data_IF_992561615570
#
_entry.id   IF_992561615570
#
_cell.length_a   1.000
_cell.length_b   1.000
_cell.length_c   1.000
_cell.angle_alpha   90.00
_cell.angle_beta   90.00
_cell.angle_gamma   90.00
#
_symmetry.space_group_name_H-M   'P 1'
#
loop_
_entity.id
_entity.type
_entity.pdbx_description
1 polymer ?
#
# COMPACT_ATOMS: atom_id res chain seq x y z
N UNK A 1 -21.82 17.52 -10.28
CA UNK A 1 -20.85 16.66 -9.94
C UNK A 1 -20.32 15.75 -11.18
N UNK A 2 -20.98 15.48 -12.10
CA UNK A 2 -20.64 14.81 -12.99
C UNK A 2 -19.46 14.93 -13.64
N UNK A 3 -19.44 16.62 -14.31
CA UNK A 3 -18.20 17.16 -15.01
C UNK A 3 -17.03 17.72 -13.47
N UNK A 4 -16.97 17.52 -12.21
CA UNK A 4 -16.16 17.69 -11.18
C UNK A 4 -15.60 16.47 -11.21
N UNK A 5 -16.16 15.09 -11.00
CA UNK A 5 -15.70 13.79 -10.31
C UNK A 5 -14.27 13.50 -10.89
N UNK A 6 -13.66 13.59 -12.14
CA UNK A 6 -12.95 13.23 -12.44
C UNK A 6 -11.48 14.56 -12.61
N UNK A 7 -11.72 15.56 -11.93
CA UNK A 7 -10.72 16.27 -11.87
C UNK A 7 -9.41 15.76 -11.18
N UNK A 8 -8.29 16.47 -11.09
CA UNK A 8 -7.26 15.93 -10.52
C UNK A 8 -7.61 16.89 -9.19
N UNK A 9 -7.15 15.62 -8.33
CA UNK A 9 -6.85 16.19 -6.27
C UNK A 9 -6.18 17.29 -6.63
N UNK A 10 -5.98 17.87 -5.45
CA UNK A 10 -5.16 19.23 -4.84
C UNK A 10 -3.88 18.20 -4.47
N UNK A 11 -3.50 16.88 -4.12
CA UNK A 11 -2.63 16.39 -3.70
C UNK A 11 -2.27 14.86 -4.38
N UNK A 12 -2.64 14.96 -5.98
CA UNK A 12 -2.93 14.19 -7.42
C UNK A 12 -1.77 13.48 -6.93
N UNK A 13 -0.46 13.92 -6.56
CA UNK A 13 0.36 13.15 -6.78
C UNK A 13 1.34 11.95 -5.46
N UNK A 14 0.46 13.11 -3.97
CA UNK A 14 0.48 11.97 -3.00
C UNK A 14 -0.26 10.56 -2.88
N UNK A 15 -1.84 10.62 -3.49
CA UNK A 15 -3.16 10.01 -3.78
C UNK A 15 -2.46 8.97 -4.73
N UNK A 16 -1.81 9.10 -6.16
CA UNK A 16 -0.84 8.81 -6.83
C UNK A 16 0.06 7.31 -6.34
N UNK A 17 1.03 7.70 -5.18
CA UNK A 17 2.38 7.37 -4.43
C UNK A 17 1.47 6.04 -3.55
N UNK A 18 0.72 6.91 -2.74
CA UNK A 18 -0.51 5.89 -1.92
C UNK A 18 -0.82 4.51 -2.84
N UNK A 19 -1.15 4.78 -4.12
CA UNK A 19 -2.38 3.74 -4.84
C UNK A 19 -1.24 2.95 -5.53
N UNK A 20 0.00 3.26 -5.63
CA UNK A 20 0.44 2.38 -5.95
C UNK A 20 1.16 1.52 -4.77
N UNK A 21 1.67 2.41 -3.69
CA UNK A 21 1.77 1.27 -2.95
C UNK A 21 1.01 0.51 -2.59
N UNK A 22 -0.42 0.99 -2.19
CA UNK A 22 -1.26 0.07 -1.98
C UNK A 22 -1.49 -1.66 -2.85
N UNK A 23 -1.63 -0.96 -4.59
CA UNK A 23 -1.17 -2.00 -5.33
C UNK A 23 -0.40 -3.19 -5.32
N UNK A 24 1.00 -2.93 -5.25
CA UNK A 24 2.06 -3.32 -4.67
C UNK A 24 1.73 -4.29 -3.08
N UNK A 25 1.30 -4.19 -2.29
CA UNK A 25 1.43 -4.34 -1.29
C UNK A 25 0.13 -5.81 -1.21
N UNK A 26 -1.19 -5.08 -2.20
CA UNK A 26 -1.81 -6.11 -2.19
C UNK A 26 -1.69 -7.43 -3.01
N UNK A 27 -0.42 -7.52 -3.93
CA UNK A 27 0.24 -8.44 -4.94
C UNK A 27 1.20 -9.11 -4.32
N UNK A 28 1.61 -8.47 -2.83
CA UNK A 28 2.66 -9.17 -2.35
C UNK A 28 2.09 -10.27 -1.31
N UNK A 29 0.74 -9.98 -0.85
CA UNK A 29 -0.01 -10.36 0.25
C UNK A 29 -0.23 -11.53 -0.88
N UNK A 30 -0.98 -11.46 -2.10
CA UNK A 30 -1.60 -12.56 -2.94
C UNK A 30 -0.72 -13.73 -3.14
N UNK A 31 1.03 -13.06 -3.84
CA UNK A 31 1.74 -14.14 -3.69
C UNK A 31 2.05 -14.98 -2.20
N UNK A 32 2.14 -14.04 -1.62
CA UNK A 32 2.64 -14.57 -0.21
C UNK A 32 1.61 -15.99 0.73
N UNK A 33 0.34 -15.00 0.47
CA UNK A 33 -0.33 -16.04 0.75
C UNK A 33 -0.52 -17.45 -0.31
N UNK A 34 -0.70 -16.90 -1.52
CA UNK A 34 -0.94 -18.14 -2.29
C UNK A 34 0.51 -19.05 -2.43
N UNK A 35 1.27 -18.96 -2.11
CA UNK A 35 2.69 -19.56 -1.83
C UNK A 35 2.98 -20.47 -0.47
N UNK A 36 1.81 -19.90 -0.13
CA UNK A 36 1.78 -20.21 1.96
C UNK A 36 0.96 -21.62 1.74
N UNK A 37 -0.22 -21.13 1.17
CA UNK A 37 -1.13 -22.35 1.05
C UNK A 37 -0.44 -23.31 -0.25
N UNK A 38 0.02 -23.74 -1.24
CA UNK A 38 0.93 -24.23 -1.97
C UNK A 38 1.68 -25.18 -1.13
N UNK A 39 2.23 -24.54 0.16
CA UNK A 39 2.91 -25.49 0.94
C UNK A 39 4.79 -24.78 0.94
N UNK A 40 5.12 -23.82 -0.13
CA UNK A 40 6.17 -23.44 0.00
C UNK A 40 6.94 -22.59 1.23
N UNK A 41 6.13 -21.94 1.84
CA UNK A 41 6.33 -20.83 3.74
C UNK A 41 6.24 -22.25 4.29
N UNK A 42 6.60 -23.88 4.44
CA UNK A 42 6.57 -24.32 5.51
C UNK A 42 7.09 -24.39 6.68
N UNK A 43 6.65 -24.38 7.91
CA UNK A 43 7.34 -24.13 9.15
C UNK A 43 8.46 -25.04 9.43
N UNK A 44 9.18 -25.54 8.67
CA UNK A 44 10.23 -26.19 8.83
C UNK A 44 11.31 -25.35 8.12
N UNK A 45 10.66 -24.52 7.36
CA UNK A 45 12.03 -23.40 6.96
C UNK A 45 11.67 -21.93 7.57
N UNK A 46 12.83 -22.38 8.46
CA UNK A 46 12.87 -20.84 9.59
C UNK A 46 13.15 -19.52 9.11
N UNK A 47 12.58 -18.22 8.71
CA UNK A 47 12.50 -17.27 8.17
C UNK A 47 12.57 -17.20 6.75
N UNK A 48 11.81 -18.53 5.99
CA UNK A 48 11.44 -18.55 4.53
C UNK A 48 9.93 -17.61 4.57
N UNK A 49 9.49 -17.56 5.16
CA UNK A 49 8.34 -16.45 4.78
C UNK A 49 9.04 -15.14 4.71
N UNK A 50 9.76 -14.45 5.49
CA UNK A 50 10.23 -13.42 5.69
C UNK A 50 10.85 -13.48 4.22
N UNK A 51 12.23 -14.13 4.05
CA UNK A 51 13.00 -14.04 2.91
C UNK A 51 11.52 -13.65 1.74
N UNK A 52 10.46 -14.62 1.64
CA UNK A 52 9.41 -14.71 0.88
C UNK A 52 8.86 -13.44 0.42
N UNK A 53 8.67 -12.97 2.00
CA UNK A 53 8.61 -11.39 1.72
C UNK A 53 9.07 -10.18 0.91
N UNK A 54 10.23 -10.53 1.10
CA UNK A 54 11.52 -9.58 1.12
C UNK A 54 11.66 -9.69 -0.46
N UNK A 55 11.77 -11.09 -1.04
CA UNK A 55 11.50 -11.24 -2.51
C UNK A 55 10.81 -10.30 -2.92
N UNK A 56 9.24 -10.33 -2.82
CA UNK A 56 7.90 -10.22 -3.66
C UNK A 56 8.17 -8.73 -3.22
N UNK A 57 8.67 -8.35 -2.15
CA UNK A 57 8.44 -6.92 -1.62
C UNK A 57 9.42 -6.20 -3.07
N UNK A 58 11.16 -6.82 -3.44
CA UNK A 58 11.81 -6.12 -4.33
C UNK A 58 10.97 -6.45 -5.73
N UNK A 59 10.52 -8.15 -6.16
CA UNK A 59 10.49 -8.00 -7.88
C UNK A 59 8.92 -7.02 -7.88
N UNK A 60 8.13 -6.96 -6.89
CA UNK A 60 6.45 -6.15 -7.32
C UNK A 60 6.84 -4.35 -6.74
N UNK A 61 8.20 -3.85 -7.11
CA UNK A 61 8.41 -2.47 -6.59
C UNK A 61 8.07 -1.96 -8.32
N UNK A 62 8.16 -2.91 -9.27
CA UNK A 62 7.89 -2.36 -10.92
C UNK A 62 6.37 -1.99 -10.97
N UNK A 63 5.86 -2.85 -10.27
CA UNK A 63 4.24 -2.22 -10.10
C UNK A 63 3.50 -1.12 -9.17
N UNK A 64 4.28 -0.61 -8.34
CA UNK A 64 4.07 0.18 -7.32
C UNK A 64 4.83 1.97 -8.31
N UNK A 65 5.46 1.97 -8.89
CA UNK A 65 5.66 2.50 -9.91
C UNK A 65 5.22 3.05 -11.21
N UNK A 66 4.42 1.82 -11.66
CA UNK A 66 3.63 1.80 -13.12
C UNK A 66 2.02 2.62 -12.48
N UNK A 67 1.45 1.53 -11.15
CA UNK A 67 0.43 2.18 -10.99
C UNK A 67 0.18 3.69 -10.22
N UNK A 68 1.60 4.10 -9.85
CA UNK A 68 2.17 5.66 -9.66
C UNK A 68 1.96 6.88 -10.35
N UNK A 69 2.57 6.31 -11.67
CA UNK A 69 2.83 6.79 -12.83
C UNK A 69 1.76 7.20 -13.99
N UNK A 70 0.71 5.89 -14.24
CA UNK A 70 -0.02 5.65 -14.80
C UNK A 70 -1.44 6.34 -14.41
N UNK A 71 -1.65 6.36 -13.17
CA UNK A 71 -2.79 7.62 -12.12
C UNK A 71 -2.33 9.04 -12.50
N UNK A 72 -1.19 9.09 -12.34
CA UNK A 72 -0.79 10.59 -12.39
C UNK A 72 -0.71 10.94 -13.52
N UNK A 73 -0.34 10.59 -15.10
CA UNK A 73 -0.66 10.79 -16.34
C UNK A 73 -2.16 10.51 -16.76
N UNK A 74 -2.84 10.08 -15.93
CA UNK A 74 -4.61 9.81 -15.40
C UNK A 74 -5.06 11.10 -15.50
N UNK A 75 -4.22 11.65 -14.35
CA UNK A 75 -4.61 13.28 -13.56
C UNK A 75 -4.39 14.34 -14.75
N UNK A 76 -3.08 14.12 -15.93
CA UNK A 76 -2.80 15.04 -16.68
C UNK A 76 -1.84 15.81 -16.07
N UNK A 77 -1.07 15.37 -14.41
CA UNK A 77 -0.03 16.05 -14.08
C UNK A 77 1.45 16.07 -14.88
N UNK A 78 1.67 17.52 -14.47
CA UNK A 78 3.14 17.91 -15.49
C UNK A 78 4.02 17.45 -14.63
N UNK A 79 4.13 17.11 -13.15
CA UNK A 79 5.45 16.85 -11.86
C UNK A 79 5.70 15.36 -11.93
N UNK A 80 5.45 14.75 -12.95
CA UNK A 80 5.76 13.12 -13.01
C UNK A 80 7.33 12.74 -12.22
N UNK A 81 8.20 13.27 -12.48
CA UNK A 81 9.57 13.03 -11.85
C UNK A 81 9.20 12.95 -9.92
N UNK A 82 8.29 14.31 -9.72
CA UNK A 82 7.99 14.25 -8.45
C UNK A 82 7.52 12.94 -7.61
N UNK A 83 6.53 12.20 -8.52
CA UNK A 83 5.92 11.09 -8.06
C UNK A 83 6.32 10.03 -8.73
N UNK A 84 7.74 9.92 -9.25
CA UNK A 84 8.76 9.01 -9.61
C UNK A 84 9.13 8.42 -8.15
N UNK A 85 10.11 9.58 -8.01
CA UNK A 85 10.87 9.58 -7.06
C UNK A 85 9.80 9.40 -5.32
N UNK A 86 9.16 9.64 -5.77
CA UNK A 86 7.52 9.56 -4.56
C UNK A 86 8.24 8.07 -4.72
N UNK A 87 7.35 7.63 -5.28
CA UNK A 87 7.26 5.77 -5.37
C UNK A 87 8.58 5.02 -4.72
N UNK A 88 9.60 5.99 -5.47
CA UNK A 88 11.17 4.90 -4.93
C UNK A 88 11.21 5.27 -3.30
N UNK A 89 10.92 6.57 -2.89
CA UNK A 89 11.65 6.93 -1.50
C UNK A 89 10.67 7.03 -0.11
N UNK A 90 9.56 7.20 -0.73
CA UNK A 90 8.56 7.50 0.44
C UNK A 90 8.13 6.21 1.46
N UNK A 91 7.23 5.44 0.79
CA UNK A 91 7.50 4.05 1.60
C UNK A 91 8.65 3.56 2.48
N UNK A 92 9.46 3.14 1.17
CA UNK A 92 10.41 2.33 1.26
C UNK A 92 11.32 2.92 2.18
N UNK A 93 11.26 4.60 2.56
CA UNK A 93 12.09 5.41 3.46
C UNK A 93 11.47 5.52 4.86
N UNK A 94 10.40 5.94 4.86
CA UNK A 94 9.50 5.23 5.92
C UNK A 94 9.83 4.07 6.79
N UNK A 95 9.72 3.16 6.46
CA UNK A 95 9.83 1.74 6.32
C UNK A 95 11.12 1.28 7.00
N UNK A 96 12.27 1.60 5.91
CA UNK A 96 13.63 1.86 7.04
C UNK A 96 13.98 2.58 7.86
N UNK A 97 13.34 3.96 7.97
CA UNK A 97 13.74 4.82 9.18
C UNK A 97 13.09 4.34 10.37
N UNK A 98 11.54 3.55 10.47
CA UNK A 98 11.36 2.85 11.01
C UNK A 98 12.20 1.69 11.89
N UNK A 99 12.70 0.90 11.00
CA UNK A 99 13.52 -0.37 11.06
C UNK A 99 14.77 -0.09 11.48
N UNK A 100 15.13 1.28 11.21
CA UNK A 100 16.59 1.52 11.27
C UNK A 100 16.73 2.32 13.18
N UNK A 101 15.75 3.08 13.42
CA UNK A 101 15.69 3.17 14.95
C UNK A 101 15.45 2.34 15.98
N UNK A 102 14.65 1.22 15.29
CA UNK A 102 14.47 0.52 16.00
C UNK A 102 15.76 -0.69 16.31
N UNK A 103 16.21 -0.67 15.38
CA UNK A 103 17.48 -1.12 15.20
C UNK A 103 18.91 -0.82 16.30
N UNK A 104 18.42 0.34 16.32
CA UNK A 104 19.71 1.44 17.27
C UNK A 104 19.30 1.33 18.34
N UNK A 105 18.22 1.13 18.67
CA UNK A 105 17.58 0.86 20.17
C UNK A 105 18.44 -0.71 20.57
N UNK A 106 18.09 -1.37 19.81
CA UNK A 106 18.28 -2.97 19.86
C UNK A 106 20.25 -2.94 20.19
N UNK A 107 20.94 -1.98 18.87
CA UNK A 107 22.00 -2.19 19.43
C UNK A 107 22.48 -1.35 20.68
N UNK A 108 22.08 -0.40 21.12
CA UNK A 108 22.19 0.43 22.42
C UNK A 108 22.06 -1.11 23.96
N UNK A 109 20.98 -1.55 23.31
CA UNK A 109 20.53 -2.69 24.81
C UNK A 109 21.30 -3.61 24.87
N UNK A 110 22.38 -3.64 23.50
CA UNK A 110 23.14 -4.76 23.33
C UNK A 110 22.91 -6.12 23.07
N UNK A 111 21.14 -6.34 22.57
CA UNK A 111 20.86 -7.07 21.99
C UNK A 111 21.26 -8.10 20.83
N UNK A 112 21.04 -9.32 21.25
CA UNK A 112 21.44 -10.32 20.42
C UNK A 112 20.70 -10.68 19.00
N UNK A 113 19.49 -9.69 19.14
CA UNK A 113 18.43 -9.56 17.85
C UNK A 113 18.62 -8.44 16.84
N UNK A 114 20.04 -7.52 17.28
CA UNK A 114 20.18 -6.10 16.49
C UNK A 114 20.81 -7.00 15.15
N UNK A 115 20.31 -5.99 14.40
CA UNK A 115 21.06 -6.60 12.77
C UNK A 115 22.48 -6.02 13.06
N UNK A 116 23.21 -6.83 12.05
CA UNK A 116 24.38 -6.41 11.82
C UNK A 116 24.71 -5.63 10.86
N UNK A 117 25.87 -4.71 10.79
CA UNK A 117 25.99 -3.63 10.02
C UNK A 117 25.96 -4.18 8.47
N UNK A 118 26.63 -4.86 8.37
CA UNK A 118 26.89 -5.45 6.81
C UNK A 118 25.36 -6.53 6.04
N UNK A 119 24.44 -6.66 7.09
CA UNK A 119 23.17 -6.78 6.79
C UNK A 119 22.06 -5.73 6.62
N UNK A 120 22.40 -4.39 7.13
CA UNK A 120 21.81 -3.61 7.02
C UNK A 120 22.05 -2.68 5.23
N UNK A 121 24.13 -3.15 5.44
CA UNK A 121 24.38 -2.54 3.53
C UNK A 121 24.03 -3.42 2.79
N UNK A 122 23.71 -5.03 3.01
CA UNK A 122 23.12 -5.64 1.77
C UNK A 122 21.73 -5.29 1.89
N UNK A 123 20.60 -4.61 3.02
CA UNK A 123 19.21 -4.25 2.46
C UNK A 123 18.92 -3.02 1.39
N UNK A 124 20.27 -1.98 2.12
CA UNK A 124 20.59 -1.26 1.03
C UNK A 124 20.80 -1.27 0.01
N UNK A 125 21.94 -2.18 -0.30
CA UNK A 125 22.25 -2.49 -1.73
C UNK A 125 21.18 -3.19 -2.55
N UNK A 126 20.27 -4.11 -1.75
CA UNK A 126 19.26 -4.06 -2.73
C UNK A 126 17.53 -3.64 -2.69
N UNK A 127 17.80 -2.33 -2.18
CA UNK A 127 16.97 -1.57 -2.28
C UNK A 127 17.39 -0.59 -3.80
N UNK A 128 18.56 0.05 -3.56
CA UNK A 128 19.27 1.17 -4.46
C UNK A 128 19.26 0.14 -5.43
N UNK A 129 20.03 -1.15 -5.81
CA UNK A 129 20.62 -1.75 -6.85
C UNK A 129 19.47 -2.44 -7.87
N UNK A 130 18.10 -2.65 -7.19
CA UNK A 130 17.42 -3.46 -7.32
C UNK A 130 15.58 -2.44 -7.64
N UNK A 131 15.48 -2.57 -6.48
CA UNK A 131 13.96 -2.12 -6.46
C UNK A 131 14.30 -0.44 -6.65
N UNK A 132 14.91 0.30 -7.18
CA UNK A 132 15.28 1.87 -7.41
C UNK A 132 14.82 1.20 -8.92
N UNK A 133 15.40 0.55 -9.81
CA UNK A 133 15.80 0.63 -11.13
C UNK A 133 14.53 0.05 -11.86
N UNK A 134 13.98 -0.70 -10.86
CA UNK A 134 12.90 -1.88 -11.06
C UNK A 134 11.06 -0.85 -10.94
N UNK A 135 11.37 0.22 -10.01
CA UNK A 135 10.29 1.12 -9.91
C UNK A 135 10.42 2.07 -10.52
N UNK A 136 11.48 2.73 -11.13
CA UNK A 136 11.67 3.67 -12.37
C UNK A 136 11.24 2.89 -13.85
N UNK A 137 11.90 1.83 -14.36
CA UNK A 137 11.19 0.72 -14.98
C UNK A 137 9.55 0.92 -15.14
N UNK A 138 9.05 0.21 -14.35
CA UNK A 138 7.70 0.45 -13.90
C UNK A 138 7.02 1.82 -14.39
N UNK A 139 7.44 2.91 -13.58
CA UNK A 139 6.82 4.27 -13.68
C UNK A 139 6.90 4.72 -15.43
N UNK A 140 8.18 4.19 -15.90
CA UNK A 140 8.57 4.92 -17.13
C UNK A 140 7.11 3.86 -17.98
N UNK A 141 7.25 2.51 -17.88
CA UNK A 141 6.10 2.16 -18.66
C UNK A 141 4.56 2.54 -18.16
N UNK A 142 4.24 2.92 -17.30
CA UNK A 142 3.13 3.73 -16.59
C UNK A 142 2.88 4.72 -17.37
N UNK A 143 3.69 5.78 -17.44
CA UNK A 143 3.88 6.95 -17.92
C UNK A 143 3.78 6.85 -19.54
N UNK A 144 3.94 5.85 -20.39
CA UNK A 144 4.35 5.99 -21.80
C UNK A 144 2.12 5.41 -21.94
N UNK A 145 1.77 4.45 -21.32
CA UNK A 145 0.07 4.15 -21.33
C UNK A 145 -0.56 5.57 -21.75
N UNK A 146 -1.46 5.09 -22.84
CA UNK A 146 -2.34 6.30 -23.30
C UNK A 146 -3.49 7.16 -21.98
N UNK A 147 -3.89 8.00 -22.15
CA UNK A 147 -4.73 8.50 -21.01
C UNK A 147 -5.59 7.59 -20.68
N UNK A 148 -6.28 7.75 -19.79
CA UNK A 148 -7.46 7.16 -19.20
C UNK A 148 -8.67 7.83 -19.93
N UNK A 149 -10.22 7.19 -20.68
CA UNK A 149 -10.57 7.65 -21.12
C UNK A 149 -12.15 8.14 -20.45
N UNK A 150 -12.26 9.14 -19.61
CA UNK A 150 -13.21 9.52 -18.69
C UNK A 150 -14.77 9.59 -19.66
N UNK A 151 -15.58 8.88 -18.76
CA UNK A 151 -17.25 9.14 -19.09
C UNK A 151 -17.42 10.22 -19.56
N UNK A 152 -17.07 11.18 -18.80
CA UNK A 152 -17.68 12.91 -19.19
C UNK A 152 -16.48 13.60 -19.40
N UNK A 153 -16.54 14.89 -19.77
CA UNK A 153 -15.98 16.20 -19.82
C UNK A 153 -15.66 16.51 -18.91
N UNK A 154 -14.36 17.12 -18.16
CA UNK A 154 -14.07 17.56 -16.90
C UNK A 154 -14.32 19.35 -17.14
N UNK A 155 -15.00 19.87 -16.45
CA UNK A 155 -15.25 21.24 -16.52
C UNK A 155 -13.94 21.80 -15.83
N UNK A 156 -14.03 23.12 -16.64
CA UNK A 156 -12.82 24.32 -16.00
C UNK A 156 -12.54 24.82 -15.11
N UNK A 157 -14.29 25.38 -14.57
CA UNK A 157 -14.45 26.35 -13.46
C UNK A 157 -14.48 25.47 -12.41
N UNK A 158 -14.50 25.67 -11.41
CA UNK A 158 -14.66 25.47 -9.63
C UNK A 158 -16.34 25.80 -9.26
N UNK A 159 -16.94 24.44 -9.39
CA UNK A 159 -18.64 25.12 -8.50
C UNK A 159 -17.71 25.53 -6.65
N UNK A 160 -18.57 25.96 -6.12
CA UNK A 160 -18.39 26.36 -5.26
C UNK A 160 -19.04 25.06 -4.41
N UNK A 161 -18.20 24.51 -3.48
CA UNK A 161 -19.23 23.34 -2.68
C UNK A 161 -19.48 23.85 -1.36
N UNK A 162 -20.89 23.42 -0.59
CA UNK A 162 -21.29 24.05 0.09
C UNK A 162 -20.93 23.89 1.29
N UNK A 163 -20.99 25.09 2.42
CA UNK A 163 -20.14 24.61 3.66
C UNK A 163 -20.23 23.74 4.50
N UNK A 164 -21.39 23.11 4.55
CA UNK A 164 -21.64 21.73 4.87
C UNK A 164 -20.94 20.52 4.70
N UNK A 165 -21.12 20.45 2.92
CA UNK A 165 -20.76 19.24 2.17
C UNK A 165 -19.13 18.67 2.71
N UNK A 166 -18.50 19.46 3.83
CA UNK A 166 -17.07 18.77 3.67
C UNK A 166 -17.02 18.76 5.49
N UNK A 167 -18.39 18.80 6.15
CA UNK A 167 -18.32 18.79 7.74
C UNK A 167 -17.46 18.00 8.26
N UNK A 168 -16.92 16.91 8.33
CA UNK A 168 -15.74 15.82 8.90
C UNK A 168 -15.28 14.98 8.05
N UNK A 169 -14.46 15.41 6.79
CA UNK A 169 -13.84 14.03 6.45
C UNK A 169 -12.79 13.35 7.26
N UNK A 170 -12.32 13.66 8.58
CA UNK A 170 -11.66 13.31 9.57
C UNK A 170 -12.43 11.80 10.14
N UNK A 171 -13.31 12.29 10.44
CA UNK A 171 -14.34 11.05 11.37
C UNK A 171 -15.11 10.05 10.22
N UNK A 172 -15.01 10.56 9.25
CA UNK A 172 -15.83 9.84 8.01
C UNK A 172 -14.72 8.67 7.75
N UNK A 173 -13.72 9.13 7.46
CA UNK A 173 -12.23 8.17 7.19
C UNK A 173 -12.30 7.54 8.58
N UNK A 174 -12.26 7.62 9.70
CA UNK A 174 -11.99 7.17 10.70
C UNK A 174 -12.88 5.45 10.63
N UNK A 175 -14.46 6.30 10.43
CA UNK A 175 -15.54 5.82 10.91
C UNK A 175 -15.57 4.99 9.64
N UNK A 176 -15.08 4.51 8.24
CA UNK A 176 -15.14 3.95 7.53
C UNK A 176 -14.33 2.31 8.01
N UNK A 177 -12.93 2.79 8.40
CA UNK A 177 -11.92 2.48 8.90
C UNK A 177 -12.52 1.10 9.51
N UNK A 178 -13.51 1.47 10.42
CA UNK A 178 -14.36 0.72 11.28
C UNK A 178 -14.81 -0.65 11.16
N UNK A 179 -15.55 -1.11 9.93
CA UNK A 179 -15.98 -1.89 9.82
C UNK A 179 -15.08 -3.10 8.95
N UNK A 180 -13.88 -3.09 7.91
CA UNK A 180 -12.64 -3.54 7.80
C UNK A 180 -11.74 -3.96 9.09
N UNK A 181 -11.65 -3.03 9.67
CA UNK A 181 -11.03 -3.52 11.41
C UNK A 181 -11.99 -4.40 11.84
N UNK A 182 -13.27 -4.11 12.56
CA UNK A 182 -14.16 -5.15 12.47
C UNK A 182 -13.71 -6.50 12.12
N UNK A 183 -13.62 -6.91 10.41
CA UNK A 183 -13.15 -7.79 9.87
C UNK A 183 -12.42 -8.50 10.16
N UNK A 184 -11.17 -7.82 10.62
CA UNK A 184 -9.69 -8.61 11.05
C UNK A 184 -9.87 -8.76 12.57
N UNK A 185 -10.67 -8.24 13.18
CA UNK A 185 -10.33 -8.14 14.58
C UNK A 185 -10.30 -9.54 15.32
N UNK A 186 -11.27 -10.49 15.00
CA UNK A 186 -11.54 -11.81 15.58
C UNK A 186 -9.92 -12.54 15.28
N UNK A 187 -9.24 -12.13 14.42
CA UNK A 187 -7.94 -12.60 13.38
C UNK A 187 -6.70 -12.29 14.22
N UNK A 188 -6.89 -10.89 14.74
CA UNK A 188 -5.77 -10.34 15.49
C UNK A 188 -5.77 -10.53 16.57
N UNK A 189 -7.21 -11.42 17.55
CA UNK A 189 -7.37 -11.77 18.51
C UNK A 189 -6.48 -13.35 18.56
N UNK A 190 -6.92 -13.90 17.48
CA UNK A 190 -6.43 -15.61 17.86
C UNK A 190 -4.73 -15.13 17.43
N UNK A 191 -4.08 -14.42 16.09
CA UNK A 191 -2.67 -14.03 16.56
C UNK A 191 -1.87 -13.70 17.54
N UNK A 192 -2.62 -12.75 18.36
CA UNK A 192 -1.89 -12.30 19.57
C UNK A 192 -2.04 -13.33 20.74
N UNK A 193 -3.20 -14.56 20.75
CA UNK A 193 -3.16 -14.98 21.32
C UNK A 193 -2.37 -16.57 22.04
N UNK A 194 -2.15 -16.68 20.15
CA UNK A 194 -1.04 -17.86 19.71
C UNK A 194 0.40 -17.18 19.83
N UNK A 195 0.56 -16.03 19.58
CA UNK A 195 1.60 -15.34 20.27
C UNK A 195 2.25 -15.28 21.56
N UNK A 196 1.04 -15.19 22.52
CA UNK A 196 1.42 -15.12 24.14
C UNK A 196 1.59 -16.59 24.45
N UNK A 197 1.01 -17.53 24.11
CA UNK A 197 1.43 -18.87 24.20
C UNK A 197 2.92 -19.44 23.22
N UNK A 198 3.67 -18.60 22.83
CA UNK A 198 4.97 -18.75 22.47
C UNK A 198 4.50 -19.69 21.01
N UNK A 199 3.38 -19.89 20.32
CA UNK A 199 2.65 -21.05 19.23
C UNK A 199 2.72 -19.96 18.14
N UNK A 200 3.61 -20.51 17.04
CA UNK A 200 3.23 -19.57 15.58
C UNK A 200 1.76 -20.39 15.25
N UNK A 201 0.74 -19.30 14.67
CA UNK A 201 -0.40 -19.51 14.00
C UNK A 201 -0.25 -20.06 12.60
N UNK A 202 -0.03 -20.47 12.12
CA UNK A 202 -0.21 -21.37 10.90
C UNK A 202 -1.22 -21.15 9.65
N UNK A 203 -2.49 -20.94 10.09
CA UNK A 203 -3.43 -21.04 9.30
C UNK A 203 -3.69 -20.31 7.61
N UNK A 204 -2.58 -20.55 6.93
CA UNK A 204 -2.47 -19.63 5.78
C UNK A 204 -3.24 -19.72 4.85
N UNK A 205 -4.45 -20.54 4.99
CA UNK A 205 -5.56 -20.89 4.10
C UNK A 205 -6.51 -20.22 4.89
N UNK A 206 -6.54 -19.90 5.83
CA UNK A 206 -7.89 -18.98 6.59
C UNK A 206 -7.17 -17.70 6.32
N UNK A 207 -5.69 -17.10 6.16
CA UNK A 207 -5.89 -15.88 6.21
C UNK A 207 -6.02 -15.04 4.72
N UNK A 208 -5.78 -16.29 3.63
CA UNK A 208 -6.66 -16.19 2.33
C UNK A 208 -7.67 -15.75 2.10
N UNK A 209 -8.57 -16.77 2.74
CA UNK A 209 -10.05 -16.35 2.72
C UNK A 209 -10.61 -15.37 3.41
N UNK A 210 -9.72 -14.85 4.66
CA UNK A 210 -9.80 -13.47 4.90
C UNK A 210 -9.15 -12.08 4.63
N UNK A 211 -8.35 -12.57 3.75
CA UNK A 211 -7.85 -11.22 2.82
C UNK A 211 -8.90 -11.32 2.14
N UNK A 212 -9.44 -11.90 1.60
CA UNK A 212 -10.31 -12.31 0.38
C UNK A 212 -11.62 -11.12 0.55
N UNK A 213 -12.21 -11.37 1.79
CA UNK A 213 -13.20 -10.84 2.50
C UNK A 213 -13.01 -9.31 2.92
N UNK A 214 -11.57 -9.24 3.31
CA UNK A 214 -11.28 -7.79 3.19
C UNK A 214 -11.20 -6.93 2.30
N UNK A 215 -10.41 -7.16 1.55
CA UNK A 215 -10.20 -7.08 0.30
C UNK A 215 -11.49 -6.57 -0.59
N UNK A 216 -12.63 -7.59 -0.04
CA UNK A 216 -14.22 -6.93 -0.64
C UNK A 216 -14.70 -6.20 0.12
N UNK A 217 -14.63 -5.99 1.31
CA UNK A 217 -15.24 -4.84 2.42
C UNK A 217 -14.88 -3.54 2.22
N UNK A 218 -13.09 -3.56 2.23
CA UNK A 218 -12.87 -2.28 1.76
C UNK A 218 -12.70 -2.02 0.52
N UNK A 219 -13.65 -2.51 -0.69
CA UNK A 219 -13.83 -2.23 -2.09
C UNK A 219 -15.55 -1.20 -1.38
N UNK A 220 -16.07 -1.65 -0.98
CA UNK A 220 -17.67 -1.87 -0.72
C UNK A 220 -17.61 -0.29 0.00
N UNK A 221 -16.95 -0.50 1.14
CA UNK A 221 -16.63 0.81 2.25
C UNK A 221 -16.02 2.11 1.17
N UNK A 222 -15.14 1.74 0.54
CA UNK A 222 -14.45 2.87 -0.53
C UNK A 222 -16.01 3.15 -1.52
N UNK A 223 -16.39 2.28 -2.17
CA UNK A 223 -17.84 2.87 -3.08
C UNK A 223 -18.58 3.42 -1.80
N UNK A 224 -19.46 2.84 -1.19
CA UNK A 224 -20.40 3.70 -0.09
C UNK A 224 -20.08 4.98 0.26
N UNK A 225 -18.96 5.03 0.81
CA UNK A 225 -18.24 6.32 1.06
C UNK A 225 -17.91 7.38 0.06
N UNK A 226 -17.81 7.09 -0.90
CA UNK A 226 -17.56 8.13 -1.92
C UNK A 226 -18.62 8.39 -2.84
N UNK A 227 -19.66 7.59 -2.52
CA UNK A 227 -21.13 7.61 -2.99
C UNK A 227 -21.66 8.77 -1.71
N UNK A 228 -22.01 8.38 -0.73
CA UNK A 228 -22.42 9.52 0.64
C UNK A 228 -21.55 10.90 0.68
N UNK A 229 -20.22 10.94 0.21
CA UNK A 229 -19.56 12.21 0.02
C UNK A 229 -20.06 12.78 -1.87
N UNK A 230 -20.32 12.19 -2.50
CA UNK A 230 -20.45 12.78 -3.81
C UNK A 230 -22.09 13.17 -3.73
N UNK A 231 -23.05 12.44 -2.73
CA UNK A 231 -24.25 12.98 -2.71
C UNK A 231 -24.83 14.21 -1.90
N UNK A 232 -23.84 14.65 -0.79
CA UNK A 232 -23.64 15.58 -0.04
C UNK A 232 -22.66 17.14 -0.76
N UNK A 233 -22.04 16.75 -2.00
CA UNK A 233 -22.12 17.23 -3.35
C UNK A 233 -22.64 17.62 -3.86
N UNK A 234 -24.04 17.34 -3.97
CA UNK A 234 -24.92 17.30 -5.07
C UNK A 234 -26.07 18.87 -4.58
#
# INVERSE_FOLDING_TARGET
>A
VHGDVFRPPLAAGVLCVLCGHGAQLVIIVVFTLGFAVLGFFSPAWRGGLLSGLMLFWVLTTSVAGYVSARMYVGFRGEYKRLVYFGSLFVFPGIVFGIFFLINMTLWFSGSTAKVNFFTLLFLMGLWFAISVPLSFVGSFLGSRRAEYKYPTKTNTVHRPIPEGASSNSFLSILLAGLLPFGCVLIELRFILYALWQGKLFYMFGFFFVIFLILSISFAEVSIVVTYFFLSHED
#
